data_IF_240359848483
#
_entry.id   IF_240359848483
#
_cell.length_a   1.000
_cell.length_b   1.000
_cell.length_c   1.000
_cell.angle_alpha   90.00
_cell.angle_beta   90.00
_cell.angle_gamma   90.00
#
_symmetry.space_group_name_H-M   'P 1'
#
loop_
_entity.id
_entity.type
_entity.pdbx_description
1 polymer ?
#
# COMPACT_ATOMS: atom_id res chain seq x y z
N UNK A 1 -52.93 16.15 9.05
CA UNK A 1 -51.75 15.47 8.03
C UNK A 1 -51.62 13.99 7.90
N UNK A 2 -52.13 13.67 6.46
CA UNK A 2 -52.31 11.95 6.62
C UNK A 2 -51.17 11.32 6.82
N UNK A 3 -51.11 10.70 7.68
CA UNK A 3 -50.01 9.26 8.05
C UNK A 3 -49.92 8.46 6.99
N UNK A 4 -49.51 8.48 5.83
CA UNK A 4 -49.55 7.41 4.86
C UNK A 4 -48.93 6.25 5.52
N UNK A 5 -49.42 5.39 5.70
CA UNK A 5 -49.29 3.70 6.52
C UNK A 5 -48.46 3.09 4.97
N UNK A 6 -47.26 2.77 4.99
CA UNK A 6 -46.48 2.67 4.09
C UNK A 6 -47.12 0.76 4.36
N UNK A 7 -47.75 0.02 3.66
CA UNK A 7 -48.09 -1.09 4.02
C UNK A 7 -46.59 -1.90 3.09
N UNK A 8 -45.89 -2.29 3.98
CA UNK A 8 -44.65 -3.38 3.88
C UNK A 8 -45.30 -4.99 3.14
N UNK A 9 -44.92 -4.36 1.74
CA UNK A 9 -45.44 -6.13 0.80
C UNK A 9 -44.29 -7.31 1.51
N UNK A 10 -44.85 -7.86 2.20
CA UNK A 10 -44.21 -9.48 2.17
C UNK A 10 -43.72 -10.08 1.59
N UNK A 11 -44.16 -10.18 -0.10
CA UNK A 11 -43.66 -10.78 -1.39
C UNK A 11 -42.08 -10.00 -1.60
N UNK A 12 -42.47 -8.55 -1.88
CA UNK A 12 -41.32 -7.72 -1.89
C UNK A 12 -40.19 -8.24 -0.90
N UNK A 13 -40.65 -8.23 0.74
CA UNK A 13 -39.37 -8.38 1.39
C UNK A 13 -39.11 -10.04 1.18
N UNK A 14 -39.34 -10.96 1.00
CA UNK A 14 -38.76 -12.08 0.63
C UNK A 14 -38.14 -12.00 -0.14
N UNK A 15 -38.49 -11.74 -1.52
CA UNK A 15 -37.80 -11.76 -2.45
C UNK A 15 -36.41 -11.36 -2.14
N UNK A 16 -36.25 -9.72 -1.58
CA UNK A 16 -34.91 -8.95 -1.07
C UNK A 16 -34.19 -9.62 -0.61
N UNK A 17 -35.04 -10.81 0.73
CA UNK A 17 -34.27 -11.54 1.56
C UNK A 17 -33.51 -12.90 0.71
N UNK A 18 -34.05 -13.42 -0.11
CA UNK A 18 -33.29 -14.45 -1.60
C UNK A 18 -32.27 -13.59 -1.97
N UNK A 19 -31.96 -12.08 -2.49
CA UNK A 19 -31.34 -11.68 -2.83
C UNK A 19 -30.03 -11.59 -2.55
N UNK A 20 -30.21 -10.94 -1.04
CA UNK A 20 -29.29 -10.78 -0.02
C UNK A 20 -28.57 -11.82 0.25
N UNK A 21 -29.07 -13.08 0.54
CA UNK A 21 -28.43 -14.60 0.57
C UNK A 21 -27.63 -14.82 -0.38
N UNK A 22 -28.08 -14.54 -1.50
CA UNK A 22 -27.27 -15.10 -3.01
C UNK A 22 -25.92 -14.58 -2.92
N UNK A 23 -26.35 -12.86 -2.60
CA UNK A 23 -25.14 -12.08 -2.65
C UNK A 23 -23.85 -12.54 -1.32
N UNK A 24 -24.68 -12.53 -0.10
CA UNK A 24 -24.00 -12.96 0.87
C UNK A 24 -22.94 -14.29 0.85
N UNK A 25 -23.82 -15.31 -0.26
CA UNK A 25 -23.06 -16.73 -0.32
C UNK A 25 -22.09 -16.56 -1.69
N UNK A 26 -22.24 -15.51 -2.68
CA UNK A 26 -21.12 -15.48 -3.10
C UNK A 26 -20.02 -14.64 -2.67
N UNK A 27 -20.12 -13.54 -1.48
CA UNK A 27 -18.93 -13.47 -1.07
C UNK A 27 -18.52 -14.39 -0.50
N UNK A 28 -19.20 -14.79 0.35
CA UNK A 28 -18.16 -15.82 1.25
C UNK A 28 -17.36 -17.02 0.69
N UNK A 29 -17.90 -16.90 -0.66
CA UNK A 29 -16.93 -18.31 -1.75
C UNK A 29 -15.99 -17.30 -2.72
N UNK A 30 -16.23 -15.83 -2.68
CA UNK A 30 -14.70 -15.00 -3.27
C UNK A 30 -13.45 -15.66 -1.84
N UNK A 31 -13.19 -16.22 -2.22
CA UNK A 31 -11.96 -16.14 -1.75
C UNK A 31 -10.38 -15.22 -2.46
N UNK A 32 -10.41 -13.69 -1.68
CA UNK A 32 -9.54 -13.35 -2.14
C UNK A 32 -7.91 -14.19 -1.73
N UNK A 33 -7.19 -14.96 -2.70
CA UNK A 33 -6.06 -15.48 -2.00
C UNK A 33 -4.99 -14.29 -2.04
N UNK A 34 -4.35 -14.61 -1.21
CA UNK A 34 -3.10 -13.42 -1.33
C UNK A 34 -2.10 -13.82 -2.36
N UNK A 35 -2.31 -13.15 -3.15
CA UNK A 35 -1.12 -12.92 -4.68
C UNK A 35 -0.11 -12.11 -4.60
N UNK A 36 1.26 -12.55 -4.80
CA UNK A 36 2.71 -11.89 -4.53
C UNK A 36 3.09 -11.98 -5.91
N UNK A 37 3.98 -10.65 -6.30
CA UNK A 37 4.81 -10.56 -7.37
C UNK A 37 6.39 -10.98 -7.08
N UNK A 38 6.83 -11.44 -7.95
CA UNK A 38 8.55 -11.85 -7.64
C UNK A 38 9.00 -11.09 -9.19
N UNK A 39 9.59 -10.21 -8.80
CA UNK A 39 10.19 -9.85 -10.13
C UNK A 39 12.06 -9.59 -9.70
N UNK A 40 13.14 -9.58 -10.52
CA UNK A 40 14.29 -8.86 -10.46
C UNK A 40 14.78 -7.41 -10.64
N UNK A 41 13.57 -6.71 -12.31
CA UNK A 41 13.70 -5.66 -12.12
C UNK A 41 12.15 -5.10 -12.39
N UNK A 42 11.65 -3.71 -11.94
CA UNK A 42 11.21 -3.51 -12.74
C UNK A 42 11.12 -1.86 -13.06
N UNK A 43 10.72 -1.77 -14.46
CA UNK A 43 10.71 -0.18 -15.22
C UNK A 43 9.51 0.30 -15.90
N UNK A 44 9.44 1.64 -15.69
CA UNK A 44 8.36 2.10 -16.50
C UNK A 44 6.73 1.36 -16.45
N UNK A 45 6.55 0.81 -14.84
CA UNK A 45 5.27 -0.02 -15.17
C UNK A 45 4.33 0.15 -13.99
N UNK A 46 3.26 -0.30 -13.82
CA UNK A 46 2.54 -0.44 -13.03
C UNK A 46 2.19 -2.13 -12.12
N UNK A 47 2.55 -2.21 -10.82
CA UNK A 47 2.77 -3.63 -10.77
C UNK A 47 1.81 -3.73 -9.37
N UNK A 48 0.47 -4.67 -9.40
CA UNK A 48 -0.27 -4.50 -8.40
C UNK A 48 -0.36 -6.01 -7.49
N UNK A 49 -0.46 -6.18 -5.95
CA UNK A 49 -0.55 -7.29 -5.94
C UNK A 49 -1.45 -7.36 -4.47
N UNK A 50 -2.51 -8.72 -4.22
CA UNK A 50 -2.79 -8.75 -3.29
C UNK A 50 -2.26 -9.07 -1.98
N UNK A 51 -1.04 -9.33 -2.34
CA UNK A 51 -0.20 -10.05 -0.91
C UNK A 51 1.35 -9.29 -1.04
N UNK A 52 2.43 -9.62 -1.80
CA UNK A 52 3.66 -8.82 -0.98
C UNK A 52 4.00 -8.65 -2.54
N UNK A 53 4.72 -7.39 -2.63
CA UNK A 53 5.79 -7.03 -3.98
C UNK A 53 7.08 -7.56 -3.41
N UNK A 54 8.14 -8.31 -3.94
CA UNK A 54 9.24 -8.75 -3.99
C UNK A 54 10.42 -8.35 -5.24
N UNK A 55 11.20 -7.51 -5.12
CA UNK A 55 12.10 -7.29 -5.53
C UNK A 55 13.47 -7.72 -5.66
N UNK A 56 14.18 -8.36 -6.12
CA UNK A 56 15.53 -9.15 -5.96
C UNK A 56 16.79 -9.13 -6.62
N UNK A 57 16.39 -8.06 -7.50
CA UNK A 57 17.58 -7.44 -8.10
C UNK A 57 17.68 -6.36 -8.27
N UNK A 58 17.65 -5.73 -9.05
CA UNK A 58 18.54 -3.92 -9.64
C UNK A 58 17.74 -3.37 -8.68
N UNK A 59 16.29 -3.39 -8.66
CA UNK A 59 15.27 -2.60 -8.09
C UNK A 59 14.12 -2.09 -9.11
N UNK A 60 13.33 -0.98 -9.10
CA UNK A 60 12.59 -0.47 -9.33
C UNK A 60 12.57 0.84 -9.60
N UNK A 61 12.21 1.74 -10.92
CA UNK A 61 12.55 2.49 -11.91
C UNK A 61 11.10 3.63 -12.35
N UNK A 62 10.85 4.30 -12.15
CA UNK A 62 9.67 5.57 -12.73
C UNK A 62 8.51 3.91 -12.74
N UNK A 63 8.24 3.66 -11.53
CA UNK A 63 7.01 2.90 -11.34
C UNK A 63 6.13 2.52 -10.36
N UNK A 64 5.12 2.07 -9.98
CA UNK A 64 4.42 2.26 -9.04
C UNK A 64 3.71 0.87 -8.56
N UNK A 65 4.36 0.69 -7.46
CA UNK A 65 4.06 -0.91 -7.06
C UNK A 65 3.29 -0.27 -5.78
N UNK A 66 2.21 -1.32 -6.07
CA UNK A 66 0.98 -1.47 -4.97
C UNK A 66 0.51 -2.83 -4.55
N UNK A 67 0.76 -3.18 -3.11
CA UNK A 67 0.91 -3.91 -2.40
C UNK A 67 -0.55 -4.29 -1.49
N UNK A 68 -0.76 -5.13 -1.39
CA UNK A 68 -1.93 -5.33 -0.06
C UNK A 68 -1.03 -5.77 1.30
N UNK A 69 -0.11 -6.50 1.25
CA UNK A 69 1.18 -6.96 1.70
C UNK A 69 2.11 -6.17 2.10
N UNK A 70 3.20 -6.11 1.78
CA UNK A 70 4.90 -5.81 1.65
C UNK A 70 5.55 -5.23 0.61
N UNK A 71 6.11 -3.97 0.62
CA UNK A 71 6.76 -4.06 -1.17
C UNK A 71 8.41 -4.20 -0.55
N UNK A 72 8.89 -4.91 -0.66
CA UNK A 72 10.63 -5.30 -0.33
C UNK A 72 11.35 -5.67 -1.60
N UNK A 73 12.55 -4.19 -1.71
CA UNK A 73 13.18 -4.05 -2.79
C UNK A 73 14.55 -4.20 -1.87
N UNK A 74 15.19 -5.33 -1.74
CA UNK A 74 16.25 -5.77 -1.13
C UNK A 74 17.53 -6.39 -1.95
N UNK A 75 17.31 -6.72 -3.18
CA UNK A 75 18.46 -6.81 -3.97
C UNK A 75 19.48 -5.83 -3.93
N UNK A 76 20.23 -6.24 -5.34
CA UNK A 76 21.87 -5.49 -5.41
C UNK A 76 21.38 -4.64 -6.30
N UNK A 77 21.60 -3.19 -6.77
CA UNK A 77 21.62 -2.94 -5.54
C UNK A 77 19.92 -2.21 -4.44
N UNK A 78 19.34 -2.83 -5.26
CA UNK A 78 18.07 -2.69 -4.95
C UNK A 78 17.42 -1.24 -4.27
N UNK A 79 17.16 -0.79 -5.51
CA UNK A 79 16.85 0.81 -5.46
C UNK A 79 15.43 0.92 -5.62
N UNK A 80 14.88 1.79 -5.37
CA UNK A 80 13.77 2.53 -5.74
C UNK A 80 13.76 4.39 -6.58
N UNK A 81 13.62 4.14 -7.56
CA UNK A 81 13.87 5.82 -7.78
C UNK A 81 13.26 5.71 -9.34
N UNK A 82 12.23 6.88 -8.41
CA UNK A 82 10.86 7.68 -9.02
C UNK A 82 9.87 7.17 -9.41
N UNK A 83 8.45 7.61 -8.98
CA UNK A 83 6.93 6.96 -8.21
C UNK A 83 6.77 6.75 -7.41
N UNK A 84 6.11 5.69 -7.33
CA UNK A 84 5.40 5.81 -5.75
C UNK A 84 5.21 3.99 -5.25
N UNK A 85 5.24 3.77 -4.11
CA UNK A 85 4.99 2.84 -2.95
C UNK A 85 3.95 2.48 -2.68
N UNK A 86 2.88 1.86 -2.57
CA UNK A 86 1.78 1.56 -1.76
C UNK A 86 1.83 0.70 -1.14
N UNK A 87 1.82 -0.22 0.44
CA UNK A 87 1.85 -0.88 0.59
C UNK A 87 1.05 -1.40 2.23
N UNK A 88 0.18 -2.12 2.58
CA UNK A 88 -0.80 -2.37 3.37
C UNK A 88 0.16 -2.55 4.96
N UNK A 89 1.19 -3.58 4.80
CA UNK A 89 1.84 -3.63 5.85
C UNK A 89 3.20 -3.10 6.24
N UNK A 90 4.25 -2.82 4.99
CA UNK A 90 5.52 -2.59 5.37
C UNK A 90 6.11 -1.98 3.62
N UNK A 91 7.24 -1.28 3.85
CA UNK A 91 7.92 -0.91 3.15
C UNK A 91 9.73 -1.60 3.22
N UNK A 92 10.74 -1.93 2.63
CA UNK A 92 11.93 -2.61 3.00
C UNK A 92 12.46 -2.06 1.50
N UNK A 93 13.20 -1.21 1.60
CA UNK A 93 13.81 -1.01 0.49
C UNK A 93 15.53 -0.96 0.98
N UNK A 94 16.79 -0.93 0.17
CA UNK A 94 17.69 -0.54 0.27
C UNK A 94 18.46 0.55 0.01
N UNK A 95 17.60 1.35 -1.08
CA UNK A 95 18.05 2.67 -1.57
C UNK A 95 16.89 3.00 -2.03
N UNK A 96 16.33 4.42 -1.50
CA UNK A 96 14.79 5.40 -1.70
C UNK A 96 15.42 6.67 -2.38
N UNK A 97 15.33 6.76 -3.40
CA UNK A 97 15.43 8.13 -4.19
C UNK A 97 17.04 8.20 -4.93
N UNK A 98 16.38 9.22 -5.41
CA UNK A 98 17.97 9.34 -6.17
C UNK A 98 18.77 10.66 -5.87
N UNK A 99 20.29 11.14 -6.22
CA UNK A 99 20.89 12.18 -6.06
C UNK A 99 20.44 13.26 -7.09
N UNK A 100 19.58 13.08 -8.30
CA UNK A 100 18.98 13.37 -8.94
C UNK A 100 17.47 14.09 -8.65
N UNK A 101 17.25 13.98 -7.03
CA UNK A 101 15.80 14.47 -6.87
C UNK A 101 14.83 13.97 -7.33
N UNK A 102 14.80 12.63 -7.85
CA UNK A 102 13.93 12.30 -8.41
C UNK A 102 12.33 12.25 -7.45
N UNK A 103 11.36 12.59 -7.61
CA UNK A 103 10.46 12.60 -6.60
C UNK A 103 9.70 10.98 -6.45
N UNK A 104 10.09 10.85 -4.82
CA UNK A 104 9.29 9.12 -4.92
C UNK A 104 8.56 9.62 -3.67
N UNK A 105 7.60 8.66 -3.33
CA UNK A 105 6.41 8.70 -2.43
C UNK A 105 6.15 6.93 -2.25
N UNK A 106 6.14 7.43 -0.99
CA UNK A 106 6.08 5.59 -0.01
C UNK A 106 4.82 5.94 1.10
N UNK A 107 3.87 5.31 0.96
CA UNK A 107 2.69 5.11 1.62
C UNK A 107 2.38 3.64 2.70
N UNK A 108 2.54 3.38 3.91
CA UNK A 108 1.79 2.36 4.28
C UNK A 108 0.55 2.91 5.01
N UNK A 109 -0.07 1.43 5.36
CA UNK A 109 -1.06 1.60 6.53
C UNK A 109 -0.68 2.62 7.85
N UNK A 110 -1.87 2.57 8.76
CA UNK A 110 -1.87 3.46 10.14
C UNK A 110 -0.51 2.37 11.07
N UNK A 111 -0.52 0.97 10.89
CA UNK A 111 -0.31 -0.18 11.86
C UNK A 111 1.54 -0.67 11.02
N UNK A 112 1.72 0.09 9.83
CA UNK A 112 2.88 -0.42 8.77
C UNK A 112 4.17 0.35 9.18
N UNK A 113 4.93 0.19 8.42
CA UNK A 113 6.60 0.57 8.73
C UNK A 113 7.03 0.22 7.45
N UNK A 114 8.34 1.96 7.35
CA UNK A 114 8.83 2.14 6.27
C UNK A 114 10.42 1.79 6.63
N UNK A 115 11.05 1.07 5.76
CA UNK A 115 12.39 0.84 6.54
C UNK A 115 13.62 0.86 5.53
N UNK A 116 14.49 1.77 5.30
CA UNK A 116 15.30 2.10 3.99
C UNK A 116 17.05 2.14 4.57
N UNK A 117 17.90 1.77 4.14
CA UNK A 117 19.09 1.68 4.57
C UNK A 117 19.49 3.03 3.95
N UNK A 118 19.63 3.49 3.02
CA UNK A 118 19.77 4.75 2.21
C UNK A 118 18.62 5.75 1.72
N UNK A 119 18.55 6.60 2.24
CA UNK A 119 17.18 7.55 1.36
C UNK A 119 17.91 9.12 1.32
N UNK A 120 17.73 9.44 0.04
CA UNK A 120 17.81 10.73 -0.66
C UNK A 120 17.08 11.63 -0.58
N UNK A 121 16.86 12.84 -0.56
CA UNK A 121 15.95 14.11 -0.31
C UNK A 121 14.93 13.51 -1.38
N UNK A 122 13.78 14.53 -1.73
CA UNK A 122 12.44 14.89 -1.93
C UNK A 122 11.63 13.27 -1.98
N UNK A 123 12.30 12.64 -1.04
CA UNK A 123 11.54 11.16 -0.84
C UNK A 123 10.40 11.44 0.38
N UNK A 124 8.78 11.02 -0.20
CA UNK A 124 7.94 11.58 0.92
C UNK A 124 7.77 10.33 1.42
N UNK A 125 7.24 9.86 3.03
CA UNK A 125 6.97 9.15 4.24
C UNK A 125 5.39 9.37 4.47
N UNK A 126 4.31 8.70 3.78
CA UNK A 126 3.30 8.65 4.43
C UNK A 126 2.57 7.11 5.31
N UNK A 127 2.15 7.99 6.60
CA UNK A 127 2.00 6.62 7.46
C UNK A 127 0.54 6.59 8.13
N UNK A 128 -0.42 6.13 7.72
CA UNK A 128 -1.57 5.95 8.01
C UNK A 128 -2.81 7.57 8.15
N UNK A 129 -1.99 7.97 6.45
CA UNK A 129 -2.63 9.48 6.35
C UNK A 129 -1.68 10.90 6.70
N UNK A 130 -0.20 10.57 7.60
CA UNK A 130 0.27 11.31 8.12
C UNK A 130 1.73 11.72 7.46
N UNK A 131 2.03 12.61 6.96
CA UNK A 131 3.19 12.76 5.85
C UNK A 131 4.35 13.57 6.29
N UNK A 132 5.63 13.21 6.18
CA UNK A 132 6.60 13.61 6.17
C UNK A 132 7.25 13.85 5.27
N UNK A 133 8.53 14.91 4.96
CA UNK A 133 9.08 14.80 3.52
C UNK A 133 10.56 14.75 4.32
N UNK A 134 11.70 14.09 3.55
CA UNK A 134 12.93 14.06 3.48
C UNK A 134 13.83 14.94 3.08
N UNK A 135 13.75 16.05 3.26
CA UNK A 135 14.70 17.11 3.02
C UNK A 135 16.49 17.00 2.86
N UNK A 136 16.97 15.73 3.48
CA UNK A 136 18.32 15.68 3.50
C UNK A 136 18.71 13.72 2.67
N UNK A 137 19.90 14.07 2.76
CA UNK A 137 20.66 12.09 2.56
C UNK A 137 20.14 11.65 4.19
N UNK A 138 19.78 10.62 4.33
CA UNK A 138 19.69 9.60 5.58
C UNK A 138 19.55 8.20 5.39
N UNK A 139 20.32 7.54 6.47
CA UNK A 139 20.88 6.27 6.46
C UNK A 139 20.15 5.35 7.79
N UNK A 140 19.58 4.14 7.28
CA UNK A 140 19.40 3.42 8.09
C UNK A 140 18.36 3.82 9.01
N UNK A 141 16.80 4.47 8.13
CA UNK A 141 15.84 5.26 8.72
C UNK A 141 14.72 3.75 8.95
N UNK A 142 14.11 3.53 10.00
CA UNK A 142 13.00 2.79 10.69
C UNK A 142 11.66 4.25 10.72
N UNK A 143 10.70 4.14 9.67
CA UNK A 143 9.90 5.11 9.83
C UNK A 143 8.39 4.46 10.92
N UNK A 144 7.77 4.59 11.48
CA UNK A 144 6.29 4.39 11.75
C UNK A 144 5.72 5.85 12.65
N UNK A 145 4.31 5.24 12.82
CA UNK A 145 3.34 6.19 13.92
C UNK A 145 3.82 5.90 15.32
N UNK A 146 4.22 6.93 16.13
CA UNK A 146 4.26 6.52 17.68
C UNK A 146 2.53 6.28 18.71
N UNK A 147 2.89 6.39 19.67
CA UNK A 147 1.47 6.28 20.06
C UNK A 147 0.41 7.70 20.14
N UNK A 148 1.06 8.47 19.62
CA UNK A 148 0.29 10.12 19.55
C UNK A 148 0.24 10.47 18.01
N UNK A 149 0.40 9.05 17.10
CA UNK A 149 -0.45 9.52 15.87
C UNK A 149 1.41 10.28 15.33
N UNK A 150 1.94 10.46 15.60
CA UNK A 150 3.18 11.47 14.73
C UNK A 150 4.49 10.27 14.11
N UNK A 151 4.82 10.46 12.97
CA UNK A 151 5.67 10.23 12.41
C UNK A 151 6.98 10.15 13.46
N UNK A 152 7.82 8.92 14.00
CA UNK A 152 8.87 8.94 14.13
C UNK A 152 9.89 7.90 13.62
N UNK A 153 11.18 8.66 13.48
CA UNK A 153 12.55 7.92 12.69
C UNK A 153 13.87 7.35 13.93
N UNK A 154 13.95 6.15 13.51
CA UNK A 154 14.85 5.81 14.54
C UNK A 154 15.29 4.62 13.81
#
# INVERSE_FOLDING_TARGET
LEGTKHRINLKKLGLLTRKIGRLSNFYSKIENPEASVYANYIQNSFIEATGDIIVQGKGAYNSILEAGGNVKITGLPGVFRGGRIKAGKGVVVSELGSVGGSRVDVQVDERGSIRAEKVYDNVFINIGGRLLKLNKEMRNINARLDQNGQIILF
#
